data_IF_901727512304
#
_entry.id   IF_901727512304
#
_cell.length_a   1.000
_cell.length_b   1.000
_cell.length_c   1.000
_cell.angle_alpha   90.00
_cell.angle_beta   90.00
_cell.angle_gamma   90.00
#
_symmetry.space_group_name_H-M   'P 1'
#
loop_
_entity.id
_entity.type
_entity.pdbx_description
1 polymer ?
#
# COMPACT_ATOMS: atom_id res chain seq x y z
N UNK A 1 18.95 8.33 -1.77
CA UNK A 1 17.80 8.01 -1.89
C UNK A 1 17.77 6.19 -2.42
N UNK A 2 17.12 4.97 -1.78
CA UNK A 2 16.91 3.47 -1.90
C UNK A 2 15.60 3.53 -2.50
N UNK A 3 15.23 3.90 -3.71
CA UNK A 3 14.29 3.37 -4.58
C UNK A 3 14.75 2.95 -5.33
N UNK A 4 13.88 1.77 -5.99
CA UNK A 4 14.10 0.63 -6.60
C UNK A 4 13.66 0.82 -8.12
N UNK A 5 14.12 0.22 -9.01
CA UNK A 5 13.87 1.10 -10.64
C UNK A 5 12.39 0.68 -10.33
N UNK A 6 11.86 1.90 -11.42
CA UNK A 6 10.01 1.25 -11.72
C UNK A 6 9.55 -0.37 -12.29
N UNK A 7 10.75 -0.56 -13.04
CA UNK A 7 10.47 -2.65 -13.64
C UNK A 7 11.03 -3.16 -12.12
N UNK A 8 11.65 -2.84 -11.19
CA UNK A 8 11.41 -3.73 -10.19
C UNK A 8 10.33 -4.20 -9.07
N UNK A 9 10.25 -2.37 -9.03
CA UNK A 9 9.10 -2.50 -8.50
C UNK A 9 7.63 -3.55 -8.89
N UNK A 10 7.67 -2.81 -10.05
CA UNK A 10 6.44 -3.88 -10.90
C UNK A 10 6.57 -5.44 -10.57
N UNK A 11 7.91 -5.25 -10.94
CA UNK A 11 8.48 -7.04 -10.61
C UNK A 11 7.81 -7.80 -9.21
N UNK A 12 8.38 -6.60 -8.27
CA UNK A 12 8.09 -7.13 -6.63
C UNK A 12 6.75 -6.90 -6.18
N UNK A 13 5.69 -6.10 -7.06
CA UNK A 13 4.30 -6.08 -6.64
C UNK A 13 4.09 -6.82 -7.24
N UNK A 14 3.79 -7.79 -8.51
CA UNK A 14 2.76 -8.97 -9.35
C UNK A 14 3.61 -10.22 -8.09
N UNK A 15 4.69 -10.18 -7.47
CA UNK A 15 5.12 -11.51 -6.47
C UNK A 15 4.06 -11.00 -5.63
N UNK A 16 3.95 -10.12 -4.91
CA UNK A 16 3.33 -9.89 -3.27
C UNK A 16 2.06 -9.67 -3.80
N UNK A 17 1.26 -9.05 -5.07
CA UNK A 17 -0.18 -9.38 -5.09
C UNK A 17 -0.44 -11.33 -5.48
N UNK A 18 0.48 -11.75 -6.36
CA UNK A 18 0.38 -13.21 -6.24
C UNK A 18 0.20 -13.96 -5.32
N UNK A 19 1.01 -13.18 -3.89
CA UNK A 19 0.89 -14.44 -2.90
C UNK A 19 -0.13 -14.40 -2.06
N UNK A 20 -0.49 -12.63 -2.15
CA UNK A 20 -2.02 -12.13 -1.43
C UNK A 20 -2.95 -13.21 -1.99
N UNK A 21 -3.16 -13.02 -3.37
CA UNK A 21 -3.98 -13.81 -3.91
C UNK A 21 -4.17 -15.44 -3.53
N UNK A 22 -3.38 -16.20 -3.69
CA UNK A 22 -2.74 -17.33 -3.28
C UNK A 22 -3.70 -17.58 -1.48
N UNK A 23 -3.12 -16.52 -0.94
CA UNK A 23 -4.04 -16.79 0.74
C UNK A 23 -5.37 -16.42 0.70
N UNK A 24 -5.92 -15.70 -0.16
CA UNK A 24 -7.68 -15.67 -0.45
C UNK A 24 -8.42 -16.40 -1.09
N UNK A 25 -7.42 -17.24 -2.08
CA UNK A 25 -7.79 -18.68 -2.83
C UNK A 25 -7.95 -19.75 -1.40
N UNK A 26 -7.07 -19.59 -0.54
CA UNK A 26 -6.84 -20.95 0.35
C UNK A 26 -8.28 -20.19 1.37
N UNK A 27 -8.44 -19.57 1.57
CA UNK A 27 -9.24 -19.98 3.18
C UNK A 27 -10.76 -19.05 2.28
N UNK A 28 -11.82 -19.67 3.38
CA UNK A 28 -13.51 -19.03 2.89
C UNK A 28 -13.62 -17.41 3.29
N UNK A 29 -14.80 -17.45 2.89
CA UNK A 29 -15.00 -15.53 3.09
C UNK A 29 -14.97 -15.31 4.44
N UNK A 30 -15.77 -16.41 5.27
CA UNK A 30 -15.74 -16.23 6.72
C UNK A 30 -14.94 -16.16 7.90
N UNK A 31 -13.77 -17.29 7.18
CA UNK A 31 -12.29 -16.93 7.77
C UNK A 31 -11.52 -15.76 7.76
N UNK A 32 -11.94 -15.72 5.90
CA UNK A 32 -11.14 -13.42 5.99
C UNK A 32 -11.85 -12.99 6.94
N UNK A 33 -12.89 -12.79 7.31
CA UNK A 33 -13.11 -11.67 8.21
C UNK A 33 -13.25 -11.67 9.41
N UNK A 34 -12.41 -12.96 9.96
CA UNK A 34 -12.38 -13.58 11.44
C UNK A 34 -11.54 -12.68 12.21
N UNK A 35 -12.24 -12.19 13.23
CA UNK A 35 -11.13 -12.08 14.05
C UNK A 35 -10.33 -12.31 15.68
N UNK A 36 -9.23 -12.44 15.29
CA UNK A 36 -8.90 -13.46 16.31
C UNK A 36 -8.62 -12.99 18.20
N UNK A 37 -8.39 -11.43 17.97
CA UNK A 37 -7.97 -10.66 19.09
C UNK A 37 -8.91 -9.55 19.30
N UNK A 38 -9.13 -9.33 20.31
CA UNK A 38 -10.00 -8.25 20.62
C UNK A 38 -8.89 -6.63 19.98
N UNK A 39 -9.58 -5.65 19.05
CA UNK A 39 -9.01 -4.46 18.52
C UNK A 39 -7.94 -4.57 17.31
N UNK A 40 -7.81 -5.75 16.77
CA UNK A 40 -6.54 -6.35 15.92
C UNK A 40 -7.91 -6.33 14.65
N UNK A 41 -7.05 -6.58 13.24
CA UNK A 41 -7.89 -6.66 12.03
C UNK A 41 -7.91 -7.87 11.77
N UNK A 42 -8.83 -8.36 11.04
CA UNK A 42 -8.99 -9.50 10.60
C UNK A 42 -8.24 -9.77 9.05
N UNK A 43 -7.92 -11.05 8.74
CA UNK A 43 -6.52 -10.82 7.15
C UNK A 43 -7.46 -10.28 6.03
N UNK A 44 -9.54 -10.44 6.20
CA UNK A 44 -9.42 -9.76 5.17
C UNK A 44 -9.82 -8.45 5.15
N UNK A 45 -9.98 -7.63 6.68
CA UNK A 45 -9.60 -6.14 6.39
C UNK A 45 -8.08 -5.49 6.61
N UNK A 46 -6.99 -6.37 6.76
CA UNK A 46 -5.58 -6.18 6.24
C UNK A 46 -5.80 -6.04 4.76
N UNK A 47 -6.05 -6.90 3.83
CA UNK A 47 -6.35 -6.99 2.48
C UNK A 47 -7.35 -5.52 1.88
N UNK A 48 -8.32 -5.47 2.47
CA UNK A 48 -8.91 -3.92 1.83
C UNK A 48 -7.89 -3.05 2.67
N UNK A 49 -7.66 -2.87 3.68
CA UNK A 49 -6.39 -1.85 3.57
C UNK A 49 -5.88 -1.66 2.35
N UNK A 50 -5.00 -2.86 2.17
CA UNK A 50 -3.65 -2.72 1.39
C UNK A 50 -4.24 -2.11 -0.06
N UNK A 51 -5.56 -2.46 -0.32
CA UNK A 51 -5.91 -2.14 -1.78
C UNK A 51 -6.47 -0.45 -1.59
N UNK A 52 -7.51 -0.37 -0.70
CA UNK A 52 -7.92 1.17 -0.58
C UNK A 52 -7.05 2.05 -0.11
N UNK A 53 -5.53 1.66 0.37
CA UNK A 53 -4.32 2.64 0.57
C UNK A 53 -4.01 2.88 -0.97
N UNK A 54 -3.82 1.60 -2.14
CA UNK A 54 -3.21 1.75 -2.81
C UNK A 54 -3.84 2.60 -3.87
N UNK A 55 -5.04 2.45 -4.07
CA UNK A 55 -6.16 2.83 -5.06
C UNK A 55 -6.25 4.10 -4.78
N UNK A 56 -6.58 4.60 -3.40
CA UNK A 56 -7.20 5.70 -3.38
C UNK A 56 -5.88 6.71 -2.90
N UNK A 57 -5.12 6.57 -2.50
CA UNK A 57 -4.52 7.70 -1.41
C UNK A 57 -2.93 7.32 -2.86
N UNK A 58 -2.22 6.23 -2.27
CA UNK A 58 -0.83 6.08 -3.17
C UNK A 58 -1.07 6.22 -4.23
N UNK A 59 -1.14 5.20 -5.58
CA UNK A 59 -1.23 5.69 -6.97
C UNK A 59 -2.44 6.83 -6.95
N UNK A 60 -3.20 7.44 -6.96
CA UNK A 60 -3.91 8.39 -6.98
C UNK A 60 -3.21 10.09 -6.57
N UNK A 61 -2.42 9.96 -5.63
CA UNK A 61 -1.43 11.22 -5.30
C UNK A 61 -0.22 10.69 -6.39
N UNK A 62 0.19 9.99 -6.93
CA UNK A 62 0.93 9.55 -7.90
C UNK A 62 0.72 10.31 -9.07
N UNK A 63 -0.56 10.06 -9.60
CA UNK A 63 -1.26 10.50 -10.65
C UNK A 63 -1.47 11.78 -10.29
N UNK A 64 -1.80 12.66 -9.59
CA UNK A 64 -2.08 13.89 -9.59
C UNK A 64 -0.44 14.58 -9.42
N UNK A 65 0.64 13.76 -9.49
CA UNK A 65 2.10 14.84 -9.29
C UNK A 65 2.23 14.44 -10.81
N UNK A 66 1.81 13.61 -11.22
CA UNK A 66 2.07 13.56 -13.06
C UNK A 66 1.15 14.40 -13.79
N UNK A 67 0.14 14.65 -13.01
CA UNK A 67 -0.65 15.20 -13.93
C UNK A 67 -0.37 16.78 -13.42
N UNK A 68 0.07 17.22 -12.70
CA UNK A 68 1.02 18.82 -12.26
C UNK A 68 -0.42 19.45 -11.60
N UNK A 69 -0.91 18.64 -11.12
CA UNK A 69 -2.06 20.01 -10.31
C UNK A 69 -1.42 20.95 -10.08
N UNK A 70 -2.35 22.24 -10.02
CA UNK A 70 -1.86 23.33 -9.34
C UNK A 70 -1.61 23.17 -8.05
N UNK A 71 -2.43 22.87 -7.16
CA UNK A 71 -2.94 22.59 -5.81
C UNK A 71 -1.09 21.89 -4.89
N UNK A 72 -0.65 21.65 -6.23
CA UNK A 72 0.67 20.90 -5.47
C UNK A 72 1.57 21.23 -5.18
N UNK A 73 1.96 21.59 -4.04
CA UNK A 73 3.34 22.55 -3.45
C UNK A 73 4.44 21.84 -4.16
N UNK A 74 5.17 22.60 -4.60
CA UNK A 74 7.05 22.99 -5.27
C UNK A 74 7.82 22.55 -4.15
N UNK A 75 7.67 23.81 -3.26
CA UNK A 75 8.78 23.10 -2.34
C UNK A 75 8.36 22.67 -0.67
N UNK A 76 7.57 21.74 -0.75
CA UNK A 76 7.37 21.54 0.06
C UNK A 76 8.68 19.96 0.72
N UNK A 77 8.27 19.75 1.38
CA UNK A 77 9.53 18.19 1.98
C UNK A 77 9.27 17.33 2.77
N UNK A 78 9.56 16.03 2.51
CA UNK A 78 9.67 15.06 3.87
C UNK A 78 9.44 15.48 5.14
N UNK A 79 9.42 14.28 5.53
CA UNK A 79 9.52 14.73 7.38
C UNK A 79 10.63 14.24 7.31
N UNK A 80 11.03 14.17 8.59
CA UNK A 80 12.29 13.28 9.23
C UNK A 80 11.64 11.86 9.10
N UNK A 81 10.66 11.39 9.60
CA UNK A 81 10.23 9.60 9.29
C UNK A 81 9.73 9.41 7.48
N UNK A 82 9.76 10.59 6.39
CA UNK A 82 9.80 10.15 5.49
C UNK A 82 10.85 10.17 4.82
N UNK A 83 11.98 11.08 5.37
CA UNK A 83 13.55 10.24 4.76
C UNK A 83 13.87 9.29 5.23
N UNK A 84 13.62 8.49 6.67
CA UNK A 84 14.37 7.79 6.81
C UNK A 84 13.99 6.39 6.20
N UNK A 85 12.13 6.18 5.47
CA UNK A 85 11.41 5.29 5.00
C UNK A 85 12.37 5.31 3.70
N UNK A 86 12.42 6.44 2.87
CA UNK A 86 13.22 6.62 1.46
C UNK A 86 14.78 5.92 1.54
N UNK A 87 15.14 6.50 2.79
CA UNK A 87 16.86 5.99 2.88
C UNK A 87 16.67 4.68 3.46
N UNK A 88 16.42 4.12 4.15
CA UNK A 88 15.82 2.69 4.46
C UNK A 88 15.26 2.03 2.82
N UNK A 89 14.70 2.31 2.32
CA UNK A 89 13.93 1.66 0.95
C UNK A 89 12.65 0.85 1.40
N UNK A 90 12.27 1.58 3.15
CA UNK A 90 10.86 0.70 3.00
C UNK A 90 10.82 1.02 4.60
N UNK A 91 9.67 0.52 5.23
CA UNK A 91 8.90 0.80 6.59
C UNK A 91 10.21 -0.28 7.63
N UNK A 92 10.43 0.58 8.25
CA UNK A 92 11.25 -0.31 9.38
C UNK A 92 10.21 -1.45 9.90
N UNK A 93 11.15 -2.95 10.37
CA UNK A 93 9.87 -4.02 10.91
C UNK A 93 9.52 -4.10 11.94
N UNK A 94 8.79 -2.71 12.37
CA UNK A 94 8.16 -2.57 13.84
C UNK A 94 6.71 -2.75 13.47
N UNK A 95 5.80 -3.10 14.95
CA UNK A 95 4.74 -3.42 14.54
C UNK A 95 4.12 -1.81 14.93
N UNK A 96 3.31 -0.95 14.40
CA UNK A 96 2.03 0.02 14.22
C UNK A 96 1.32 -0.41 14.28
N UNK A 97 0.82 -0.10 16.11
CA UNK A 97 -0.65 0.08 16.59
C UNK A 97 -1.06 1.26 16.04
N UNK A 98 -2.14 0.93 15.55
CA UNK A 98 -3.34 2.00 15.34
C UNK A 98 -4.49 1.93 16.55
N UNK A 99 -4.50 2.72 17.09
CA UNK A 99 -6.23 2.53 18.08
C UNK A 99 -6.98 2.29 17.03
N UNK A 100 -7.92 1.32 17.86
CA UNK A 100 -9.16 1.18 16.69
C UNK A 100 -10.01 2.10 17.04
N UNK A 101 -10.45 2.47 15.48
CA UNK A 101 -11.46 3.83 15.69
C UNK A 101 -12.42 3.25 14.29
N UNK A 102 -13.33 4.17 14.41
CA UNK A 102 -13.99 4.15 12.84
C UNK A 102 -13.73 4.91 11.90
N UNK A 103 -12.47 5.44 11.84
CA UNK A 103 -12.23 6.24 11.05
C UNK A 103 -10.75 5.80 10.21
N UNK A 104 -10.20 4.20 11.19
CA UNK A 104 -9.08 4.05 11.01
C UNK A 104 -9.16 2.31 10.68
N UNK A 105 -10.34 1.75 11.03
CA UNK A 105 -10.47 0.25 11.10
C UNK A 105 -11.32 -0.25 9.55
N UNK A 106 -10.22 -1.10 8.69
CA UNK A 106 -11.20 -1.17 7.33
C UNK A 106 -12.39 -1.59 7.30
N UNK A 107 -13.16 -1.61 6.37
CA UNK A 107 -14.62 -2.71 6.33
C UNK A 107 -13.88 -4.02 6.32
N UNK A 108 -14.67 -4.79 6.68
CA UNK A 108 -14.89 -6.55 6.33
C UNK A 108 -14.77 -6.59 4.46
N UNK A 109 -14.29 -7.72 3.63
CA UNK A 109 -14.88 -8.26 2.88
C UNK A 109 -15.70 -8.73 2.66
N UNK A 110 -16.40 -7.65 1.74
CA UNK A 110 -17.62 -8.64 1.05
C UNK A 110 -18.17 -9.68 0.37
N UNK A 111 -16.94 -10.18 -0.44
CA UNK A 111 -16.58 -11.23 -0.89
C UNK A 111 -15.20 -11.36 -1.56
N UNK A 112 -14.70 -12.69 -1.60
CA UNK A 112 -13.23 -12.91 -1.65
C UNK A 112 -13.05 -12.49 -3.61
N UNK A 113 -14.15 -12.52 -3.96
CA UNK A 113 -13.89 -11.47 -5.78
C UNK A 113 -14.04 -10.41 -5.80
N UNK A 114 -14.60 -9.66 -4.56
CA UNK A 114 -13.59 -8.21 -4.20
C UNK A 114 -12.31 -8.17 -3.83
N UNK A 115 -11.65 -8.85 -3.46
CA UNK A 115 -10.53 -8.61 -2.66
C UNK A 115 -9.56 -9.06 -3.89
N UNK A 116 -9.88 -10.39 -4.86
CA UNK A 116 -9.00 -10.33 -5.56
C UNK A 116 -9.35 -9.44 -6.85
N UNK A 117 -9.93 -8.87 -7.50
CA UNK A 117 -10.41 -7.86 -8.30
C UNK A 117 -9.34 -6.81 -7.77
N UNK A 118 -9.80 -6.61 -6.39
CA UNK A 118 -9.03 -4.71 -6.04
C UNK A 118 -7.40 -5.09 -5.95
N UNK A 119 -6.40 -6.76 -5.96
CA UNK A 119 -5.12 -6.42 -6.11
C UNK A 119 -4.87 -6.41 -7.30
N UNK A 120 -6.05 -7.18 -8.62
CA UNK A 120 -5.73 -6.91 -10.09
C UNK A 120 -5.50 -5.62 -10.51
N UNK A 121 -6.88 -4.70 -9.90
CA UNK A 121 -7.02 -3.35 -9.98
C UNK A 121 -5.63 -2.28 -9.74
N UNK A 122 -5.08 -2.89 -8.58
CA UNK A 122 -3.82 -2.18 -8.18
C UNK A 122 -2.78 -2.55 -9.09
N UNK A 123 -2.55 -3.68 -9.42
CA UNK A 123 -1.62 -3.79 -10.53
C UNK A 123 -1.56 -3.24 -11.55
N UNK A 124 -2.67 -3.06 -12.27
CA UNK A 124 -3.30 -2.89 -13.31
C UNK A 124 -2.79 -1.23 -13.48
N UNK A 125 -3.35 -0.62 -12.58
CA UNK A 125 -2.64 0.86 -12.14
C UNK A 125 -1.65 1.60 -11.95
N UNK A 126 -0.90 0.36 -11.53
CA UNK A 126 0.64 1.02 -11.28
C UNK A 126 1.35 0.53 -12.67
N UNK A 127 0.85 -0.25 -13.59
CA UNK A 127 1.20 -0.82 -14.92
C UNK A 127 1.07 0.06 -15.84
N UNK A 128 -0.30 1.12 -15.64
CA UNK A 128 -0.23 2.41 -16.36
C UNK A 128 0.49 3.60 -15.99
N UNK A 129 0.24 3.69 -14.81
CA UNK A 129 1.51 4.79 -14.89
C UNK A 129 3.03 4.21 -14.64
N UNK A 130 3.49 3.13 -14.96
CA UNK A 130 4.60 3.22 -15.66
C UNK A 130 5.25 3.87 -16.71
N UNK A 131 4.75 3.83 -17.64
CA UNK A 131 5.61 4.87 -18.90
C UNK A 131 5.23 6.47 -18.62
N UNK A 132 4.15 6.78 -17.60
CA UNK A 132 4.43 8.13 -17.33
C UNK A 132 5.45 8.22 -16.39
N UNK A 133 6.49 7.70 -16.00
CA UNK A 133 6.89 7.97 -14.57
C UNK A 133 8.55 7.77 -15.36
N UNK A 134 8.81 7.62 -16.37
CA UNK A 134 9.87 7.78 -17.12
C UNK A 134 10.69 8.86 -17.21
N UNK A 135 9.65 10.13 -17.49
CA UNK A 135 9.50 11.21 -17.33
C UNK A 135 9.14 12.23 -16.54
N UNK A 136 8.96 11.99 -15.55
CA UNK A 136 7.94 12.87 -14.41
C UNK A 136 8.62 13.89 -14.12
N UNK A 137 8.05 15.09 -13.12
CA UNK A 137 9.19 16.48 -12.83
C UNK A 137 8.68 16.04 -11.57
N UNK A 138 9.58 15.57 -10.67
CA UNK A 138 10.34 15.53 -9.66
C UNK A 138 9.40 16.83 -8.37
N UNK A 139 9.31 18.17 -9.42
CA UNK A 139 8.81 19.18 -8.24
C UNK A 139 7.75 19.35 -7.81
N UNK A 140 6.84 18.31 -8.59
CA UNK A 140 5.32 18.28 -7.94
C UNK A 140 5.09 17.04 -7.22
N UNK A 141 5.03 17.38 -5.90
CA UNK A 141 4.97 16.66 -4.31
C UNK A 141 3.32 16.44 -4.11
N UNK A 142 2.61 16.01 -3.51
CA UNK A 142 1.10 15.58 -2.74
C UNK A 142 2.07 15.19 -1.75
N UNK A 143 1.00 15.68 -0.66
CA UNK A 143 1.20 15.39 1.11
C UNK A 143 0.58 14.27 1.55
N UNK A 144 1.96 13.41 2.61
CA UNK A 144 1.28 12.36 2.79
C UNK A 144 1.40 12.81 4.60
N UNK A 145 0.13 11.92 5.10
CA UNK A 145 -0.26 12.73 6.21
C UNK A 145 1.00 12.73 7.24
N UNK A 146 2.09 11.33 7.55
CA UNK A 146 3.30 11.17 8.48
C UNK A 146 4.37 11.64 7.56
N UNK A 147 4.16 11.29 6.42
CA UNK A 147 5.92 11.19 5.46
C UNK A 147 6.14 12.56 4.80
N UNK A 148 5.01 13.78 4.99
CA UNK A 148 5.60 15.20 4.46
C UNK A 148 5.43 14.82 2.88
N UNK A 149 5.94 15.78 1.89
CA UNK A 149 5.55 15.83 0.71
C UNK A 149 6.07 14.95 -0.04
N UNK A 150 5.75 14.09 -1.20
CA UNK A 150 6.52 12.83 -1.89
C UNK A 150 6.32 13.30 -3.37
N UNK A 151 7.48 12.96 -4.57
CA UNK A 151 6.83 13.41 -5.70
C UNK A 151 6.14 11.79 -6.24
N UNK A 152 5.69 11.93 -7.34
CA UNK A 152 5.47 10.63 -8.24
C UNK A 152 5.98 9.28 -7.82
N UNK A 153 7.17 9.40 -8.45
CA UNK A 153 8.21 7.97 -8.02
C UNK A 153 7.45 7.67 -6.60
N UNK A 154 8.17 8.42 -5.89
CA UNK A 154 7.88 8.35 -4.56
C UNK A 154 6.87 7.79 -3.85
N UNK A 155 5.94 8.38 -4.20
CA UNK A 155 4.34 7.49 -4.00
C UNK A 155 3.79 6.35 -4.77
N UNK A 156 4.50 6.07 -5.94
CA UNK A 156 4.28 4.87 -6.41
C UNK A 156 5.81 3.25 -6.17
N UNK A 157 6.52 4.06 -5.70
CA UNK A 157 7.15 2.82 -4.67
C UNK A 157 7.01 2.68 -3.18
N UNK A 158 6.03 3.93 -2.62
CA UNK A 158 5.53 3.49 -1.15
C UNK A 158 4.78 2.62 -1.21
N UNK A 159 3.82 2.07 -2.83
CA UNK A 159 2.52 1.07 -2.59
C UNK A 159 3.70 -0.51 -2.80
N UNK A 160 4.86 -0.46 -3.17
CA UNK A 160 4.96 -1.66 -3.22
C UNK A 160 5.72 -1.89 -1.70
N UNK A 161 6.42 -0.82 -0.98
CA UNK A 161 6.80 -0.80 0.00
C UNK A 161 5.98 -0.84 1.69
N UNK A 162 4.44 -0.75 1.24
CA UNK A 162 3.73 -0.81 1.63
C UNK A 162 2.83 -2.10 1.54
N UNK A 163 2.79 -3.22 0.68
CA UNK A 163 3.14 -4.41 0.27
C UNK A 163 3.64 -4.92 1.14
N UNK A 164 5.22 -4.57 1.06
CA UNK A 164 5.60 -5.71 1.57
C UNK A 164 5.91 -5.62 2.85
N UNK A 165 5.76 -4.15 3.60
CA UNK A 165 5.74 -3.85 4.56
C UNK A 165 4.76 -4.94 6.03
N UNK A 166 3.23 -5.09 5.18
CA UNK A 166 2.44 -5.92 5.73
C UNK A 166 2.16 -7.48 5.80
N UNK A 167 3.32 -7.64 5.24
CA UNK A 167 4.00 -9.47 5.33
C UNK A 167 3.90 -9.96 6.58
N UNK A 168 4.18 -9.21 7.35
CA UNK A 168 4.53 -9.79 9.05
C UNK A 168 2.84 -9.47 9.59
N UNK A 169 2.72 -8.75 9.60
CA UNK A 169 1.17 -8.76 10.10
C UNK A 169 0.46 -9.82 9.22
N UNK A 170 0.33 -10.39 7.89
CA UNK A 170 -0.31 -11.22 7.72
C UNK A 170 -0.08 -12.49 8.19
N UNK A 171 1.62 -12.76 8.21
CA UNK A 171 2.01 -13.74 8.63
C UNK A 171 1.35 -14.09 10.79
N UNK A 172 1.50 -13.44 10.91
CA UNK A 172 0.38 -13.45 12.19
C UNK A 172 -0.95 -13.97 12.21
N UNK A 173 -1.63 -13.12 10.81
CA UNK A 173 -3.04 -13.64 11.00
C UNK A 173 -3.14 -14.89 10.18
N UNK A 174 -2.90 -15.22 9.42
CA UNK A 174 -2.33 -16.37 8.86
C UNK A 174 -1.78 -17.83 10.35
N UNK A 175 -0.89 -17.27 11.35
CA UNK A 175 -1.19 -18.44 12.07
C UNK A 175 -2.49 -18.44 13.15
N UNK A 176 -3.09 -17.23 13.28
CA UNK A 176 -4.26 -17.16 14.13
C UNK A 176 -5.63 -17.98 13.52
N UNK A 177 -5.47 -18.21 12.50
CA UNK A 177 -6.65 -18.84 11.32
C UNK A 177 -6.19 -20.73 11.42
N UNK A 178 -5.29 -21.02 11.76
CA UNK A 178 -4.83 -22.11 11.52
C UNK A 178 -4.55 -22.56 12.98
N UNK A 179 -4.59 -22.11 13.98
CA UNK A 179 -5.03 -22.52 15.13
C UNK A 179 -6.04 -22.99 16.29
#
# INVERSE_FOLDING_TARGET
MNIKSISEIIREMEKWTAHYEENVNRFGLEQLQQVHTEGEWSLGQMYVHLIGSAVYMQLRSAQRCLEREEELSREAFKTEVGEGVFKLGGFPPIRIQVPPSPQYTPQQPTSREQLLDGFKEVLEQMKALEPKLENYDEQYKAPHPRLGALSAMEWFALTEMHYRHHLLQEERLLQALES
#
